data_IF_643681345457
#
_entry.id   IF_643681345457
#
_cell.length_a   1.000
_cell.length_b   1.000
_cell.length_c   1.000
_cell.angle_alpha   90.00
_cell.angle_beta   90.00
_cell.angle_gamma   90.00
#
_symmetry.space_group_name_H-M   'P 1'
#
loop_
_entity.id
_entity.type
_entity.pdbx_description
1 polymer ?
#
# COMPACT_ATOMS: atom_id res chain seq x y z
N UNK A 1 -9.84 -4.96 1.24
CA UNK A 1 -8.73 -6.24 1.23
C UNK A 1 -7.98 -6.28 0.17
N UNK A 2 -6.55 -6.23 0.14
CA UNK A 2 -5.73 -5.97 -0.97
C UNK A 2 -4.84 -7.06 -0.67
N UNK A 3 -4.07 -7.94 -1.69
CA UNK A 3 -2.97 -8.18 -1.52
C UNK A 3 -1.50 -7.46 -1.51
N UNK A 4 -0.84 -8.21 -1.10
CA UNK A 4 0.42 -6.75 -1.58
C UNK A 4 1.07 -7.49 -2.56
N UNK A 5 0.93 -8.32 -3.53
CA UNK A 5 1.29 -8.90 -4.77
C UNK A 5 0.55 -8.09 -5.75
N UNK A 6 -0.93 -7.53 -5.05
CA UNK A 6 -1.37 -6.74 -6.16
C UNK A 6 -0.71 -5.75 -7.37
N UNK A 7 -1.10 -5.61 -8.18
CA UNK A 7 -0.16 -4.66 -9.03
C UNK A 7 -0.45 -3.03 -8.61
N UNK A 8 0.59 -1.97 -8.42
CA UNK A 8 0.14 -1.17 -7.68
C UNK A 8 -0.26 0.23 -8.79
N UNK A 9 -0.40 -0.40 -9.85
CA UNK A 9 -0.95 0.31 -10.90
C UNK A 9 -2.47 0.01 -11.21
N UNK A 10 -3.12 -0.93 -11.26
CA UNK A 10 -4.35 -1.28 -11.17
C UNK A 10 -5.15 -0.89 -9.64
N UNK A 11 -3.88 -1.11 -8.22
CA UNK A 11 -5.00 -0.18 -7.21
C UNK A 11 -4.62 0.89 -7.50
N UNK A 12 -3.92 1.90 -7.93
CA UNK A 12 -3.81 3.31 -8.03
C UNK A 12 -5.45 3.74 -9.04
N UNK A 13 -5.30 3.19 -10.35
CA UNK A 13 -6.23 3.73 -10.70
C UNK A 13 -7.76 3.30 -10.14
N UNK A 14 -7.97 2.29 -9.54
CA UNK A 14 -9.43 2.13 -9.02
C UNK A 14 -9.10 3.10 -7.63
N UNK A 15 -8.56 3.43 -6.90
CA UNK A 15 -8.50 4.65 -6.02
C UNK A 15 -8.27 6.21 -6.37
N UNK A 16 -7.79 5.78 -7.83
CA UNK A 16 -7.87 7.38 -8.31
C UNK A 16 -6.88 8.21 -7.74
N UNK A 17 -5.68 7.46 -7.68
CA UNK A 17 -4.30 7.85 -6.83
C UNK A 17 -3.44 7.64 -8.06
N UNK A 18 -2.03 9.19 -7.64
CA UNK A 18 -1.06 9.03 -8.79
C UNK A 18 0.25 8.72 -8.49
N UNK A 19 0.95 7.86 -9.03
CA UNK A 19 1.99 7.09 -8.60
C UNK A 19 3.17 7.81 -9.83
N UNK A 20 4.56 8.48 -8.94
CA UNK A 20 5.54 8.79 -9.14
C UNK A 20 6.14 7.68 -10.86
N UNK A 21 6.16 8.29 -12.31
CA UNK A 21 6.79 7.29 -12.93
C UNK A 21 7.85 6.64 -13.16
N UNK A 22 8.67 7.54 -12.07
CA UNK A 22 10.09 6.68 -12.04
C UNK A 22 10.70 5.71 -10.56
N UNK A 23 8.88 5.29 -10.09
CA UNK A 23 9.40 4.27 -9.26
C UNK A 23 9.60 3.11 -9.37
N UNK A 24 10.44 2.39 -8.42
CA UNK A 24 10.87 0.95 -8.49
C UNK A 24 10.21 -0.08 -7.51
N UNK A 25 8.97 0.25 -7.73
CA UNK A 25 8.12 -0.79 -7.40
C UNK A 25 7.20 -1.06 -8.09
N UNK A 26 6.02 -2.19 -7.87
CA UNK A 26 5.19 -2.70 -9.03
C UNK A 26 3.75 -3.40 -8.72
N UNK A 27 3.89 -3.26 -7.12
CA UNK A 27 3.00 -3.88 -5.97
C UNK A 27 2.52 -3.06 -4.93
N UNK A 28 1.47 -3.56 -4.48
CA UNK A 28 0.95 -2.85 -3.18
C UNK A 28 2.13 -2.40 -2.33
N UNK A 29 2.42 -4.26 -2.07
CA UNK A 29 2.95 -4.05 -0.89
C UNK A 29 4.96 -2.83 -0.97
N UNK A 30 5.15 -2.40 -2.49
CA UNK A 30 5.78 -2.07 -2.77
C UNK A 30 5.46 -0.60 -2.78
N UNK A 31 4.16 -0.37 -2.59
CA UNK A 31 3.83 1.18 -2.83
C UNK A 31 4.12 1.23 -1.11
N UNK A 32 3.14 0.72 0.21
CA UNK A 32 3.41 1.05 1.50
C UNK A 32 5.01 1.38 1.69
N UNK A 33 5.61 0.28 1.26
CA UNK A 33 7.03 0.60 1.63
C UNK A 33 7.50 2.20 1.20
N UNK A 34 7.34 2.50 -0.13
CA UNK A 34 7.99 3.18 -0.61
C UNK A 34 7.36 4.35 0.04
N UNK A 35 6.08 4.52 0.65
CA UNK A 35 5.43 5.85 1.52
C UNK A 35 5.69 5.85 2.54
N UNK A 36 6.11 4.48 3.09
CA UNK A 36 6.33 4.84 4.93
C UNK A 36 8.05 4.54 4.81
N UNK A 37 8.68 4.48 4.04
CA UNK A 37 10.30 4.63 4.10
C UNK A 37 10.60 3.27 5.17
N UNK A 38 10.26 2.19 5.52
CA UNK A 38 10.53 1.10 6.53
C UNK A 38 9.73 0.42 6.36
N UNK A 39 10.12 -0.61 7.51
CA UNK A 39 9.49 -2.00 7.50
C UNK A 39 8.08 -1.64 8.17
N UNK A 40 6.75 -1.81 7.50
CA UNK A 40 5.99 -1.53 8.86
C UNK A 40 5.93 -3.04 9.87
N UNK A 41 4.86 -2.86 10.84
CA UNK A 41 4.54 -3.49 11.61
C UNK A 41 2.71 -4.22 11.43
N UNK A 42 2.41 -5.06 11.81
CA UNK A 42 0.90 -5.44 11.75
C UNK A 42 0.26 -4.39 12.94
N UNK A 43 -0.81 -4.03 11.92
CA UNK A 43 -1.76 -3.20 12.62
C UNK A 43 -1.09 -1.26 12.40
N UNK A 44 -0.41 -1.15 11.69
CA UNK A 44 0.11 -0.18 11.67
C UNK A 44 -0.45 0.48 10.22
N UNK A 45 -0.70 2.14 10.00
CA UNK A 45 -1.60 2.55 8.68
C UNK A 45 -1.11 3.83 8.44
N UNK A 46 -1.43 3.77 7.16
CA UNK A 46 -0.91 5.39 6.66
C UNK A 46 -2.17 6.05 6.20
N UNK A 47 -2.02 6.99 5.65
CA UNK A 47 -2.60 7.92 4.63
C UNK A 47 -1.86 8.24 2.91
N UNK A 48 -2.64 8.08 1.96
CA UNK A 48 -2.11 8.31 0.57
C UNK A 48 -3.42 8.91 0.03
N UNK A 49 -3.36 9.95 -0.18
CA UNK A 49 -3.92 10.82 -1.15
C UNK A 49 -5.58 10.30 -1.24
N UNK A 50 -6.05 10.81 0.46
CA UNK A 50 -7.56 11.16 0.51
C UNK A 50 -8.00 8.90 0.95
N UNK A 51 -6.87 8.10 0.92
CA UNK A 51 -7.04 6.68 1.36
C UNK A 51 -6.51 6.52 2.69
N UNK A 52 -6.90 5.59 3.30
CA UNK A 52 -6.28 5.02 4.30
C UNK A 52 -5.85 3.68 4.22
N UNK A 53 -4.54 3.35 4.50
CA UNK A 53 -4.08 1.71 4.64
C UNK A 53 -3.68 1.48 5.65
N UNK A 54 -4.11 0.23 5.79
CA UNK A 54 -3.85 -0.40 7.28
C UNK A 54 -3.15 -1.85 6.84
N UNK A 55 -2.06 -2.25 7.21
CA UNK A 55 -1.15 -3.36 7.02
C UNK A 55 -1.98 -4.65 8.47
N UNK A 56 -2.66 -5.07 7.63
CA UNK A 56 -3.73 -6.03 8.13
C UNK A 56 -2.84 -7.43 8.19
N UNK A 57 -1.52 -7.49 7.33
CA UNK A 57 -1.16 -9.44 7.91
C UNK A 57 -0.10 -8.66 7.45
N UNK A 58 1.37 -9.51 7.84
CA UNK A 58 2.30 -9.45 7.55
C UNK A 58 2.92 -10.99 7.53
N UNK A 59 3.38 -11.17 6.50
CA UNK A 59 4.32 -12.67 6.44
C UNK A 59 6.19 -12.31 6.60
N UNK A 60 6.35 -12.35 7.72
CA UNK A 60 7.98 -12.43 7.66
C UNK A 60 8.22 -10.58 7.31
N UNK A 61 9.07 -10.27 6.37
CA UNK A 61 9.68 -8.90 6.30
C UNK A 61 8.45 -8.42 4.98
N UNK A 62 7.77 -9.10 4.63
CA UNK A 62 6.78 -8.86 3.36
C UNK A 62 5.11 -8.67 3.81
N UNK A 63 4.85 -7.17 3.61
CA UNK A 63 3.43 -7.25 3.53
C UNK A 63 2.46 -8.34 2.68
N UNK A 64 2.06 -8.65 3.25
CA UNK A 64 0.86 -9.73 2.63
C UNK A 64 -0.68 -9.14 2.79
N UNK A 65 -1.19 -8.38 3.07
CA UNK A 65 -2.78 -8.01 2.89
C UNK A 65 -2.73 -6.25 3.76
N UNK A 66 -3.34 -5.30 2.78
CA UNK A 66 -3.51 -3.97 3.31
C UNK A 66 -5.19 -3.88 3.54
N UNK A 67 -5.61 -3.61 4.28
CA UNK A 67 -6.96 -3.15 3.97
C UNK A 67 -6.92 -1.58 3.59
N UNK A 68 -7.87 -1.04 2.86
CA UNK A 68 -7.83 0.26 2.15
C UNK A 68 -9.39 1.10 2.13
N UNK A 69 -9.52 2.12 2.75
CA UNK A 69 -10.72 2.50 3.16
C UNK A 69 -10.62 4.07 3.27
N UNK A 70 -11.21 4.95 2.93
CA UNK A 70 -11.31 6.31 2.44
C UNK A 70 -10.58 7.13 4.07
N UNK A 71 -10.08 7.68 3.91
CA UNK A 71 -9.00 8.54 5.11
C UNK A 71 -10.44 9.58 5.87
N UNK A 72 -10.86 10.05 5.27
CA UNK A 72 -11.89 11.44 5.33
C UNK A 72 -13.69 11.01 5.87
#
# INVERSE_FOLDING_TARGET
LVAGTAAADLLAERLGIDLPDDRDYATAAGLALATLKRLPEEGESFALQGWRFEVVDMDGRRIDKLLVSPAG
#
